data_IF_817890424382
#
_entry.id   IF_817890424382
#
_cell.length_a   1.000
_cell.length_b   1.000
_cell.length_c   1.000
_cell.angle_alpha   90.00
_cell.angle_beta   90.00
_cell.angle_gamma   90.00
#
_symmetry.space_group_name_H-M   'P 1'
#
loop_
_entity.id
_entity.type
_entity.pdbx_description
1 polymer ?
#
# COMPACT_ATOMS: atom_id res chain seq x y z
N UNK A 1 24.97 14.05 -42.76
CA UNK A 1 23.56 13.84 -42.26
C UNK A 1 23.74 13.43 -40.81
N UNK A 2 23.81 14.09 -39.57
CA UNK A 2 23.68 14.45 -38.14
C UNK A 2 23.04 13.66 -37.65
N UNK A 3 22.98 12.58 -36.85
CA UNK A 3 21.21 12.10 -36.69
C UNK A 3 21.66 12.81 -35.07
N UNK A 4 20.42 13.29 -34.55
CA UNK A 4 20.05 14.26 -33.31
C UNK A 4 19.53 12.82 -32.87
N UNK A 5 20.07 12.75 -31.83
CA UNK A 5 19.71 11.89 -30.43
C UNK A 5 19.11 12.72 -29.79
N UNK A 6 17.75 13.17 -29.74
CA UNK A 6 16.98 13.79 -29.23
C UNK A 6 17.04 12.94 -27.37
N UNK A 7 17.87 13.73 -26.28
CA UNK A 7 17.81 13.51 -25.30
C UNK A 7 16.07 12.99 -24.93
N UNK A 8 15.28 11.91 -24.76
CA UNK A 8 14.34 11.70 -24.18
C UNK A 8 14.48 12.24 -22.64
N UNK A 9 14.02 13.15 -22.34
CA UNK A 9 13.73 13.43 -21.09
C UNK A 9 13.62 11.92 -20.26
N UNK A 10 14.33 11.88 -19.02
CA UNK A 10 14.55 10.90 -18.16
C UNK A 10 12.89 11.23 -17.32
N UNK A 11 12.12 10.33 -17.79
CA UNK A 11 10.57 9.73 -17.20
C UNK A 11 11.69 8.91 -16.00
N UNK A 12 11.94 9.64 -14.67
CA UNK A 12 12.29 9.13 -13.79
C UNK A 12 11.01 8.25 -13.12
N UNK A 13 11.44 6.66 -13.59
CA UNK A 13 10.35 5.80 -12.69
C UNK A 13 10.15 6.34 -11.51
N UNK A 14 9.48 7.22 -10.89
CA UNK A 14 8.93 7.34 -9.61
C UNK A 14 7.09 6.64 -9.32
N UNK A 15 7.52 6.12 -7.77
CA UNK A 15 6.38 5.37 -7.45
C UNK A 15 5.46 6.34 -6.48
N UNK A 16 6.64 6.20 -5.46
CA UNK A 16 6.03 7.15 -4.28
C UNK A 16 7.46 7.43 -4.18
N UNK A 17 7.74 8.70 -4.58
CA UNK A 17 9.27 9.64 -4.05
C UNK A 17 8.59 10.30 -2.40
N UNK A 18 7.69 10.86 -2.25
CA UNK A 18 7.19 11.77 -1.44
C UNK A 18 6.12 11.51 -1.01
N UNK A 19 5.26 11.80 0.64
CA UNK A 19 4.51 11.85 1.00
C UNK A 19 3.73 13.05 2.01
N UNK A 20 3.50 14.28 1.75
CA UNK A 20 2.85 15.25 2.82
C UNK A 20 1.83 15.25 2.94
N UNK A 21 1.48 15.08 4.66
CA UNK A 21 0.11 15.56 4.89
C UNK A 21 -0.15 17.14 5.60
N UNK A 22 -1.12 17.77 5.14
CA UNK A 22 -2.25 19.15 5.55
C UNK A 22 -2.81 18.80 6.98
N UNK A 23 -3.30 19.67 7.36
CA UNK A 23 -4.13 20.05 8.57
C UNK A 23 -5.15 18.89 8.43
N UNK A 24 -6.13 18.83 6.93
CA UNK A 24 -7.39 18.65 6.84
C UNK A 24 -7.29 17.12 6.30
N UNK A 25 -6.16 16.84 6.52
CA UNK A 25 -5.81 15.08 6.29
C UNK A 25 -6.63 13.95 7.85
N UNK A 26 -7.81 13.40 7.39
CA UNK A 26 -8.59 12.43 8.04
C UNK A 26 -8.79 10.91 7.45
N UNK A 27 -8.26 10.83 6.67
CA UNK A 27 -8.66 8.97 6.04
C UNK A 27 -7.72 8.38 6.77
N UNK A 28 -6.72 8.09 7.52
CA UNK A 28 -6.35 7.47 8.79
C UNK A 28 -6.05 8.43 9.86
N UNK A 29 -7.09 8.69 10.68
CA UNK A 29 -6.99 9.89 11.75
C UNK A 29 -6.01 9.73 12.92
N UNK A 30 -5.24 8.47 13.24
CA UNK A 30 -4.60 8.33 14.37
C UNK A 30 -3.00 8.83 13.80
N UNK A 31 -3.10 8.62 12.05
CA UNK A 31 -1.14 8.92 11.86
C UNK A 31 -0.94 9.82 12.12
N UNK A 32 -1.49 11.41 12.07
CA UNK A 32 -0.99 12.78 12.01
C UNK A 32 -0.47 13.21 13.87
N UNK A 33 -1.05 12.14 15.14
CA UNK A 33 -0.39 12.43 16.80
C UNK A 33 0.39 11.22 16.18
N UNK A 34 0.99 10.10 15.77
CA UNK A 34 1.95 9.14 15.86
C UNK A 34 3.24 9.77 16.05
N UNK A 35 4.19 8.81 16.33
CA UNK A 35 5.54 9.51 16.36
C UNK A 35 6.26 9.43 15.36
N UNK A 36 5.67 8.49 14.51
CA UNK A 36 6.27 8.20 13.15
C UNK A 36 5.89 9.42 12.03
N UNK A 37 4.83 9.77 12.53
CA UNK A 37 4.75 11.45 11.41
C UNK A 37 4.98 12.44 12.06
N UNK A 38 4.97 12.49 13.76
CA UNK A 38 5.79 14.04 14.35
C UNK A 38 7.26 14.01 13.55
N UNK A 39 8.12 12.90 13.62
CA UNK A 39 9.31 12.60 13.15
C UNK A 39 9.34 12.97 11.77
N UNK A 40 8.83 12.58 10.71
CA UNK A 40 9.01 12.57 9.30
C UNK A 40 8.36 14.02 8.72
N UNK A 41 6.84 14.76 10.00
CA UNK A 41 6.74 16.14 9.35
C UNK A 41 7.56 16.74 9.77
N UNK A 42 8.56 16.83 10.49
CA UNK A 42 9.54 17.61 11.18
C UNK A 42 10.61 17.94 9.36
N UNK A 43 10.76 17.13 8.73
CA UNK A 43 11.45 17.41 7.52
C UNK A 43 10.19 17.33 6.23
N UNK A 44 9.09 17.85 7.03
CA UNK A 44 8.32 18.11 5.29
C UNK A 44 7.70 17.08 4.58
N UNK A 45 8.26 16.18 4.43
CA UNK A 45 8.61 15.27 3.36
C UNK A 45 9.14 13.34 3.67
N UNK A 46 8.30 12.70 3.60
CA UNK A 46 8.98 11.37 3.58
C UNK A 46 9.53 11.17 2.79
N UNK A 47 10.72 10.46 2.40
CA UNK A 47 11.58 10.38 1.14
C UNK A 47 11.19 8.48 1.36
N UNK A 48 10.72 7.59 0.03
CA UNK A 48 11.10 6.30 -0.08
C UNK A 48 12.36 6.26 -1.01
N UNK A 49 12.60 5.56 -0.50
CA UNK A 49 14.33 4.87 -1.52
C UNK A 49 13.90 3.96 -2.37
N UNK A 50 14.50 4.25 -3.96
CA UNK A 50 14.21 2.83 -4.39
C UNK A 50 15.53 2.40 -5.34
N UNK A 51 16.75 2.46 -4.34
CA UNK A 51 17.59 1.65 -4.31
C UNK A 51 18.01 0.49 -3.53
N UNK A 52 16.83 0.23 -2.39
CA UNK A 52 16.95 -0.33 -1.40
C UNK A 52 14.98 -1.01 -0.73
N UNK A 53 15.26 -1.93 0.08
CA UNK A 53 13.74 -2.09 0.51
C UNK A 53 13.40 -1.04 2.10
N UNK A 54 12.48 -0.21 1.92
CA UNK A 54 12.23 0.53 2.81
C UNK A 54 11.86 -0.29 4.29
N UNK A 55 12.02 0.17 5.30
CA UNK A 55 11.63 -0.61 6.30
C UNK A 55 11.20 -0.03 8.02
N UNK A 56 10.37 0.03 8.06
CA UNK A 56 9.68 1.11 9.06
C UNK A 56 10.01 0.45 10.54
N UNK A 57 10.83 1.54 11.43
CA UNK A 57 11.03 0.40 12.35
C UNK A 57 10.83 1.17 13.74
N UNK A 58 10.18 1.02 14.96
CA UNK A 58 9.86 1.89 16.14
C UNK A 58 9.28 1.12 16.58
N UNK A 59 8.49 1.28 18.25
CA UNK A 59 7.78 0.68 19.39
C UNK A 59 6.62 0.98 19.26
N UNK A 60 5.59 -0.23 19.63
CA UNK A 60 4.30 -0.36 19.44
C UNK A 60 3.71 0.82 19.16
N UNK A 61 2.80 1.20 18.73
CA UNK A 61 1.67 2.59 18.59
C UNK A 61 2.52 3.60 18.46
N UNK A 62 3.67 3.46 17.54
CA UNK A 62 4.38 4.61 16.75
C UNK A 62 4.35 4.76 15.25
N UNK A 63 3.04 3.83 15.16
CA UNK A 63 2.13 4.62 13.85
C UNK A 63 2.99 3.69 12.43
N UNK A 64 3.39 2.33 12.37
CA UNK A 64 4.09 1.57 10.96
C UNK A 64 2.63 1.74 10.66
N UNK A 65 1.77 0.66 11.32
CA UNK A 65 0.34 -0.10 10.53
C UNK A 65 -0.23 1.44 9.87
N UNK A 66 -0.69 2.56 10.59
CA UNK A 66 -1.33 3.58 10.58
C UNK A 66 -0.54 4.13 8.80
N UNK A 67 1.04 4.03 8.56
CA UNK A 67 1.30 4.80 7.75
C UNK A 67 1.09 3.87 6.24
N UNK A 68 1.50 2.46 6.31
CA UNK A 68 1.16 1.46 5.68
C UNK A 68 -0.31 1.13 5.18
N UNK A 69 -1.31 1.62 6.16
CA UNK A 69 -2.38 1.85 6.05
C UNK A 69 -2.83 3.07 4.65
N UNK A 70 -2.37 4.17 5.07
CA UNK A 70 -2.12 5.11 3.96
C UNK A 70 -1.78 5.01 2.61
N UNK A 71 -0.57 4.22 2.50
CA UNK A 71 0.00 3.94 1.17
C UNK A 71 -1.23 2.31 0.88
N UNK A 72 -1.99 1.88 1.73
CA UNK A 72 -2.70 0.60 0.99
C UNK A 72 -3.74 1.08 0.37
N UNK A 73 -4.24 2.90 0.96
CA UNK A 73 -5.93 3.56 0.61
C UNK A 73 -5.10 4.43 -0.74
N UNK A 74 -3.57 4.55 -0.45
CA UNK A 74 -3.34 5.33 -2.00
C UNK A 74 -2.75 5.01 -2.80
N UNK A 75 -2.85 3.23 -2.63
CA UNK A 75 -2.54 2.51 -3.98
C UNK A 75 -3.45 1.58 -4.23
N UNK A 76 -5.24 1.84 -3.43
CA UNK A 76 -6.36 0.98 -4.02
C UNK A 76 -6.06 -0.50 -3.39
N UNK A 77 -5.42 -0.50 -2.66
CA UNK A 77 -4.77 -2.08 -1.73
C UNK A 77 -5.69 -2.65 -0.52
N UNK A 78 -5.97 -1.47 0.22
CA UNK A 78 -6.74 -1.80 1.43
C UNK A 78 -7.49 -2.86 1.68
N UNK A 79 -8.55 -3.35 0.50
CA UNK A 79 -9.95 -3.55 0.57
C UNK A 79 -9.20 -5.13 0.21
N UNK A 80 -8.85 -5.12 -0.69
CA UNK A 80 -8.47 -6.94 -1.64
C UNK A 80 -6.85 -7.17 -1.59
N UNK A 81 -6.08 -6.43 -0.91
CA UNK A 81 -4.86 -6.54 -0.77
C UNK A 81 -3.88 -6.65 -2.34
N UNK A 82 -4.89 -5.93 -3.43
CA UNK A 82 -4.27 -5.95 -4.97
C UNK A 82 -4.29 -4.10 -5.23
N UNK A 83 -3.92 -3.44 -6.12
CA UNK A 83 -4.90 -2.87 -6.14
C UNK A 83 -5.81 -2.93 -7.30
N UNK A 84 -6.71 -2.27 -7.11
CA UNK A 84 -8.39 -2.88 -7.18
C UNK A 84 -9.46 -1.65 -7.44
N UNK A 85 -10.22 -1.01 -8.15
CA UNK A 85 -10.93 -0.58 -8.21
C UNK A 85 -12.50 -1.58 -7.43
N UNK A 86 -12.78 -0.96 -6.65
CA UNK A 86 -13.94 -1.61 -5.33
C UNK A 86 -14.50 -0.55 -5.04
N UNK A 87 -16.00 -1.25 -4.71
CA UNK A 87 -17.09 -0.16 -4.25
C UNK A 87 -17.27 0.16 -2.94
N UNK A 88 -16.37 -0.49 -2.05
CA UNK A 88 -16.07 -0.20 -0.88
C UNK A 88 -14.89 1.51 -0.68
N UNK A 89 -14.42 1.71 -1.75
CA UNK A 89 -14.01 2.98 -1.92
C UNK A 89 -14.83 3.95 -2.21
N UNK A 90 -15.86 3.78 -2.83
CA UNK A 90 -16.92 4.93 -3.37
C UNK A 90 -18.20 4.88 -2.62
N UNK A 91 -18.77 3.65 -2.72
CA UNK A 91 -19.98 3.54 -2.04
C UNK A 91 -20.59 4.51 -0.80
N UNK A 92 -21.45 5.15 -0.49
CA UNK A 92 -21.41 6.19 0.82
C UNK A 92 -21.66 5.11 2.23
N UNK A 93 -21.14 5.71 2.92
CA UNK A 93 -20.46 4.95 4.38
C UNK A 93 -19.32 5.44 5.09
N UNK A 94 -19.62 5.05 6.57
CA UNK A 94 -18.62 5.50 6.93
C UNK A 94 -17.09 5.42 6.89
N UNK A 95 -16.48 4.38 6.20
CA UNK A 95 -15.13 4.46 5.65
C UNK A 95 -14.69 5.04 4.38
N UNK A 96 -15.87 5.08 3.51
CA UNK A 96 -15.73 5.61 2.27
C UNK A 96 -15.70 7.46 2.45
N UNK A 97 -16.57 7.56 3.36
CA UNK A 97 -16.80 9.17 3.85
C UNK A 97 -15.14 9.93 4.49
N UNK A 98 -14.55 9.04 5.05
CA UNK A 98 -13.18 9.06 5.99
C UNK A 98 -12.66 9.54 4.43
N UNK A 99 -12.10 9.27 3.55
CA UNK A 99 -11.21 8.54 2.60
C UNK A 99 -11.43 9.76 1.06
N UNK A 100 -12.60 10.51 1.05
CA UNK A 100 -13.49 11.78 0.25
C UNK A 100 -13.48 12.89 0.83
N UNK A 101 -13.09 13.80 0.33
CA UNK A 101 -13.38 15.29 0.26
C UNK A 101 -15.29 15.01 0.52
N UNK A 102 -16.19 16.66 1.33
CA UNK A 102 -17.30 16.44 0.57
C UNK A 102 -17.15 17.50 -0.82
N UNK A 103 -18.17 16.96 -1.83
CA UNK A 103 -18.39 17.47 -3.02
C UNK A 103 -19.07 19.20 -2.36
N UNK A 104 -18.67 20.05 -3.20
CA UNK A 104 -19.57 20.87 -3.06
C UNK A 104 -20.38 21.72 -4.33
N UNK A 105 -20.65 22.36 -4.87
CA UNK A 105 -20.53 23.10 -5.87
C UNK A 105 -19.76 23.85 -6.51
N UNK A 106 -19.00 23.91 -5.90
CA UNK A 106 -17.35 25.03 -5.99
C UNK A 106 -15.78 23.95 -6.44
N UNK A 107 -16.59 23.01 -5.28
CA UNK A 107 -14.85 22.01 -4.90
C UNK A 107 -15.06 20.73 -5.38
N UNK A 108 -14.27 19.99 -6.24
CA UNK A 108 -14.84 18.88 -6.99
C UNK A 108 -14.65 18.29 -5.65
N UNK A 109 -14.86 16.58 -5.81
CA UNK A 109 -14.75 15.54 -4.47
C UNK A 109 -12.98 15.45 -5.00
N UNK A 110 -12.52 15.23 -3.34
CA UNK A 110 -10.82 15.22 -3.72
C UNK A 110 -10.57 13.12 -2.93
N UNK A 111 -10.12 12.60 -3.45
CA UNK A 111 -9.83 11.36 -2.48
C UNK A 111 -8.49 11.57 -2.14
N UNK A 112 -8.52 11.13 -0.47
CA UNK A 112 -7.61 11.13 0.51
C UNK A 112 -7.44 12.62 0.78
N UNK A 113 -8.17 13.48 0.88
CA UNK A 113 -7.88 14.95 0.90
C UNK A 113 -6.78 15.42 1.87
N UNK A 114 -5.87 16.06 1.84
CA UNK A 114 -5.01 16.42 2.70
C UNK A 114 -3.74 15.91 2.84
N UNK A 115 -3.19 14.90 2.07
CA UNK A 115 -2.59 13.11 1.59
C UNK A 115 -1.95 13.95 0.27
N UNK A 116 -0.84 14.70 -0.06
CA UNK A 116 -0.38 14.83 -1.46
C UNK A 116 1.00 13.82 -1.32
N UNK A 117 0.60 13.02 -2.44
CA UNK A 117 1.39 12.08 -2.92
C UNK A 117 2.24 12.60 -4.29
N UNK A 118 3.78 12.18 -4.63
CA UNK A 118 4.26 12.66 -5.44
C UNK A 118 4.53 10.56 -6.12
N UNK A 119 3.33 10.98 -7.38
CA UNK A 119 3.20 8.99 -7.74
C UNK A 119 2.66 8.92 -9.36
N UNK A 120 3.53 8.09 -10.05
CA UNK A 120 2.82 7.14 -10.70
C UNK A 120 1.72 6.71 -10.97
N UNK A 121 1.37 6.32 -9.67
CA UNK A 121 0.07 5.10 -10.11
C UNK A 121 0.27 4.32 -10.45
N UNK A 122 1.76 3.35 -10.37
CA UNK A 122 1.53 2.25 -10.62
C UNK A 122 0.80 1.04 -9.53
N UNK A 123 0.34 -0.10 -9.80
CA UNK A 123 0.07 -1.03 -9.50
C UNK A 123 0.73 -1.49 -7.94
N UNK A 124 0.37 -2.29 -7.13
CA UNK A 124 0.63 -2.49 -5.80
C UNK A 124 -0.17 -3.66 -5.03
N UNK A 125 0.91 -4.73 -4.46
CA UNK A 125 0.05 -5.53 -3.81
C UNK A 125 0.70 -5.07 -1.80
N UNK A 126 -0.59 -5.18 -1.34
CA UNK A 126 -0.11 -4.97 0.03
C UNK A 126 -0.70 -6.72 1.11
N UNK A 127 0.40 -6.62 1.86
CA UNK A 127 0.15 -8.06 2.57
C UNK A 127 -0.25 -7.86 4.16
N UNK A 128 -0.89 -7.75 4.96
CA UNK A 128 -0.14 -8.15 6.58
C UNK A 128 -1.52 -9.20 7.43
N UNK A 129 -0.88 -9.94 8.07
CA UNK A 129 -1.35 -11.25 8.81
C UNK A 129 -2.46 -10.73 8.87
N UNK A 130 -3.25 -11.90 8.83
CA UNK A 130 -4.84 -12.02 8.43
C UNK A 130 -5.62 -11.40 7.63
N UNK A 131 -5.07 -10.53 6.39
CA UNK A 131 -5.86 -9.91 5.68
C UNK A 131 -6.92 -10.95 4.93
N UNK A 132 -7.95 -10.43 5.73
CA UNK A 132 -9.26 -10.77 4.88
C UNK A 132 -9.75 -9.82 3.50
N UNK A 133 -10.08 -10.55 2.60
CA UNK A 133 -10.76 -9.32 1.46
C UNK A 133 -11.95 -8.65 1.54
N UNK A 134 -12.02 -7.77 1.95
CA UNK A 134 -13.47 -6.59 2.43
C UNK A 134 -12.54 -6.13 3.75
N UNK A 135 -12.06 -6.28 4.46
CA UNK A 135 -10.58 -6.07 5.55
C UNK A 135 -12.13 -6.49 6.68
N UNK A 136 -12.51 -7.91 6.38
CA UNK A 136 -14.01 -8.16 7.14
C UNK A 136 -13.13 -9.75 8.39
N UNK A 137 -13.88 -9.85 9.63
CA UNK A 137 -13.50 -10.11 10.34
C UNK A 137 -13.82 -11.73 10.15
N UNK A 138 -14.32 -12.15 9.11
CA UNK A 138 -14.33 -13.98 9.08
C UNK A 138 -14.21 -14.21 7.57
N UNK A 139 -13.88 -15.27 6.89
CA UNK A 139 -13.97 -15.68 5.26
C UNK A 139 -15.56 -15.57 5.71
N UNK A 140 -16.79 -16.10 6.10
CA UNK A 140 -18.06 -15.95 5.88
C UNK A 140 -18.89 -14.56 5.46
N UNK A 141 -18.16 -13.79 6.40
CA UNK A 141 -18.89 -12.21 6.30
C UNK A 141 -18.18 -11.60 4.81
N UNK A 142 -16.71 -11.98 4.24
CA UNK A 142 -15.97 -11.45 3.38
C UNK A 142 -16.75 -12.11 2.19
N UNK A 143 -17.29 -13.28 1.72
CA UNK A 143 -18.07 -14.03 1.12
C UNK A 143 -19.59 -13.05 0.87
N UNK A 144 -20.57 -12.99 1.75
CA UNK A 144 -21.70 -12.62 2.11
C UNK A 144 -21.76 -10.63 1.07
N UNK A 145 -20.65 -10.01 1.63
CA UNK A 145 -20.17 -8.74 0.88
C UNK A 145 -19.74 -8.39 -0.16
N UNK A 146 -19.06 -9.51 -1.21
CA UNK A 146 -18.93 -9.78 -2.66
C UNK A 146 -17.48 -10.02 -2.53
N UNK A 147 -16.79 -10.67 -1.73
CA UNK A 147 -15.42 -11.30 -2.00
C UNK A 147 -15.74 -12.63 -1.99
N UNK A 148 -16.42 -13.27 -2.29
CA UNK A 148 -16.38 -14.69 -2.83
C UNK A 148 -15.52 -15.31 -3.44
N UNK A 149 -14.81 -15.24 -4.09
CA UNK A 149 -13.50 -15.60 -4.93
C UNK A 149 -12.48 -15.31 -3.93
N UNK A 150 -11.96 -14.54 -3.60
CA UNK A 150 -10.92 -14.02 -2.72
C UNK A 150 -10.96 -14.62 -1.46
N UNK A 151 -12.28 -14.51 -1.08
CA UNK A 151 -12.29 -15.39 0.46
C UNK A 151 -11.94 -16.90 0.33
N UNK A 152 -12.84 -17.48 -0.46
CA UNK A 152 -12.10 -18.85 -1.00
C UNK A 152 -10.89 -19.21 -1.24
N UNK A 153 -10.46 -18.51 -1.93
CA UNK A 153 -8.95 -18.93 -2.39
C UNK A 153 -7.98 -18.35 -0.79
N UNK A 154 -8.56 -17.61 -0.01
CA UNK A 154 -7.82 -17.60 1.27
C UNK A 154 -8.18 -18.69 2.34
N UNK A 155 -9.71 -19.08 2.18
CA UNK A 155 -10.09 -20.19 2.85
C UNK A 155 -8.92 -21.19 2.57
N UNK A 156 -8.92 -21.74 0.92
CA UNK A 156 -8.46 -22.99 0.40
C UNK A 156 -6.94 -22.77 0.79
N UNK A 157 -6.23 -21.39 1.50
CA UNK A 157 -4.55 -21.06 1.16
C UNK A 157 -4.40 -21.68 2.93
N UNK A 158 -5.80 -21.45 3.88
CA UNK A 158 -5.23 -21.26 5.47
C UNK A 158 -6.08 -21.98 6.20
N UNK A 159 -7.52 -22.34 5.75
CA UNK A 159 -8.28 -22.82 6.91
C UNK A 159 -8.13 -24.22 7.45
N UNK A 160 -7.80 -25.05 5.85
CA UNK A 160 -7.89 -26.64 5.75
C UNK A 160 -6.59 -27.26 6.06
N UNK A 161 -5.76 -25.98 6.63
CA UNK A 161 -3.71 -26.48 6.81
C UNK A 161 -3.62 -26.38 8.59
N UNK A 162 -2.65 -26.23 8.75
CA UNK A 162 -2.23 -26.57 10.39
C UNK A 162 -1.81 -24.84 10.13
N UNK A 163 -1.86 -24.41 11.42
CA UNK A 163 -1.04 -22.92 11.69
C UNK A 163 -0.07 -23.01 10.41
N UNK A 164 1.09 -23.74 10.85
CA UNK A 164 2.34 -23.76 10.18
C UNK A 164 2.29 -23.54 8.58
N UNK A 165 1.61 -24.47 8.15
CA UNK A 165 0.84 -24.63 6.28
C UNK A 165 0.28 -23.29 5.56
N UNK A 166 -0.48 -22.85 6.47
CA UNK A 166 -1.07 -21.51 6.68
C UNK A 166 -0.42 -20.38 6.55
N UNK A 167 0.38 -20.20 7.53
CA UNK A 167 1.76 -19.53 7.40
C UNK A 167 2.74 -19.60 6.31
N UNK A 168 3.02 -20.66 5.61
CA UNK A 168 4.14 -21.18 4.74
C UNK A 168 3.08 -20.75 3.64
N UNK A 169 1.78 -21.11 3.29
CA UNK A 169 1.25 -20.53 2.10
C UNK A 169 1.18 -18.91 1.91
N UNK A 170 0.86 -18.03 2.77
CA UNK A 170 1.04 -16.65 2.81
C UNK A 170 2.41 -16.15 2.34
N UNK A 171 3.41 -16.87 3.20
CA UNK A 171 4.62 -16.37 2.94
C UNK A 171 5.16 -16.49 1.62
N UNK A 172 4.52 -17.55 0.90
CA UNK A 172 5.45 -17.73 -0.61
C UNK A 172 4.13 -17.60 -1.63
N UNK A 173 3.19 -16.50 -0.84
CA UNK A 173 2.55 -15.53 -1.43
C UNK A 173 2.93 -13.96 -1.82
N UNK A 174 3.53 -13.75 -0.71
CA UNK A 174 4.65 -12.93 -0.71
C UNK A 174 6.12 -12.90 -1.40
N UNK A 175 6.79 -14.14 -1.41
CA UNK A 175 8.12 -14.44 -2.14
C UNK A 175 7.55 -14.67 -3.62
N UNK A 176 6.51 -14.63 -4.29
CA UNK A 176 5.89 -14.47 -5.14
C UNK A 176 5.95 -13.46 -5.70
N UNK A 177 5.17 -12.81 -4.78
CA UNK A 177 5.16 -11.09 -5.46
C UNK A 177 6.82 -10.47 -5.57
N UNK A 178 7.72 -10.71 -4.44
CA UNK A 178 8.80 -10.25 -4.45
C UNK A 178 9.80 -10.81 -5.75
N UNK A 179 9.10 -11.61 -6.48
CA UNK A 179 9.95 -12.38 -7.53
C UNK A 179 8.98 -12.09 -8.81
N UNK A 180 8.19 -11.34 -9.03
CA UNK A 180 7.20 -11.31 -9.77
C UNK A 180 8.17 -10.80 -11.02
N UNK A 181 7.92 -10.95 -11.78
CA UNK A 181 8.29 -9.59 -13.23
C UNK A 181 7.52 -8.04 -12.95
N UNK A 182 7.89 -7.34 -13.21
CA UNK A 182 7.05 -6.05 -12.88
C UNK A 182 6.17 -5.85 -13.57
N UNK A 183 5.83 -6.62 -14.74
CA UNK A 183 4.32 -6.43 -15.40
C UNK A 183 3.18 -7.20 -15.09
N UNK A 184 3.55 -8.01 -13.95
CA UNK A 184 2.43 -8.92 -13.53
C UNK A 184 1.64 -8.57 -12.42
N UNK A 185 2.18 -7.54 -12.30
CA UNK A 185 0.96 -6.35 -11.10
C UNK A 185 -0.27 -5.85 -12.54
N UNK A 186 -0.96 -6.03 -12.03
CA UNK A 186 -2.29 -5.06 -12.58
C UNK A 186 -3.04 -4.41 -12.10
N UNK A 187 -4.05 -3.31 -12.59
CA UNK A 187 -5.21 -2.91 -11.96
C UNK A 187 -6.22 -4.01 -12.53
N UNK A 188 -7.11 -4.50 -11.01
CA UNK A 188 -8.18 -5.45 -11.03
C UNK A 188 -9.40 -4.63 -10.58
N UNK A 189 -10.83 -5.10 -11.06
CA UNK A 189 -11.60 -4.61 -10.47
C UNK A 189 -12.41 -5.58 -10.07
N UNK A 190 -12.49 -5.51 -8.29
CA UNK A 190 -12.59 -6.37 -7.52
C UNK A 190 -13.91 -5.62 -6.71
N UNK A 191 -15.07 -6.49 -6.52
CA UNK A 191 -16.24 -6.09 -6.50
C UNK A 191 -16.48 -4.46 -6.66
N UNK A 192 -16.67 -4.40 -8.28
CA UNK A 192 -16.85 -3.19 -8.57
C UNK A 192 -18.15 -2.53 -9.58
N UNK A 193 -18.75 -1.86 -9.30
CA UNK A 193 -19.79 -1.29 -10.23
C UNK A 193 -20.03 -0.46 -10.89
N UNK A 194 -19.14 0.22 -11.16
CA UNK A 194 -18.65 1.72 -11.87
C UNK A 194 -18.50 1.79 -13.02
N UNK A 195 -18.35 0.30 -13.66
CA UNK A 195 -17.89 -0.20 -15.46
C UNK A 195 -16.47 0.21 -15.74
N UNK A 196 -15.68 0.20 -16.29
CA UNK A 196 -14.27 -0.16 -16.70
C UNK A 196 -14.02 1.03 -17.74
N UNK A 197 -14.57 1.97 -18.16
CA UNK A 197 -14.53 3.29 -18.86
C UNK A 197 -14.94 4.27 -18.15
N UNK A 198 -13.85 5.05 -18.13
CA UNK A 198 -14.20 6.61 -17.82
C UNK A 198 -15.31 6.93 -18.60
N UNK A 199 -16.00 8.47 -17.92
CA UNK A 199 -17.23 8.64 -18.50
C UNK A 199 -16.79 10.55 -18.23
N UNK A 200 -17.98 11.04 -19.37
CA UNK A 200 -17.67 12.87 -19.01
C UNK A 200 -18.98 13.04 -18.19
N UNK A 201 -18.51 13.68 -17.04
CA UNK A 201 -20.21 14.19 -15.75
C UNK A 201 -19.99 15.28 -16.93
N UNK A 202 -21.46 15.25 -17.52
CA UNK A 202 -22.19 16.08 -17.80
C UNK A 202 -22.90 17.28 -16.74
N UNK A 203 -22.44 18.32 -16.37
CA UNK A 203 -22.50 19.24 -15.37
C UNK A 203 -24.51 19.38 -15.62
N UNK A 204 -25.12 18.91 -16.21
CA UNK A 204 -26.85 18.87 -16.21
C UNK A 204 -27.60 18.19 -15.89
N UNK A 205 -26.59 16.85 -15.78
CA UNK A 205 -27.25 15.60 -15.07
C UNK A 205 -26.84 15.29 -13.30
N UNK A 206 -27.89 15.66 -12.76
CA UNK A 206 -27.49 15.01 -11.03
C UNK A 206 -27.03 14.22 -11.21
N UNK A 207 -25.46 14.07 -10.78
CA UNK A 207 -24.19 13.05 -10.55
C UNK A 207 -24.23 12.36 -9.04
N UNK A 208 -24.93 11.68 -8.77
CA UNK A 208 -24.66 10.98 -7.03
C UNK A 208 -23.37 11.04 -6.97
N UNK A 209 -22.90 10.81 -5.36
CA UNK A 209 -21.20 11.28 -4.77
C UNK A 209 -20.72 9.59 -5.64
N UNK A 210 -21.27 8.38 -5.62
CA UNK A 210 -20.88 7.02 -5.32
C UNK A 210 -20.29 7.43 -7.21
N UNK A 211 -21.10 7.96 -8.76
CA UNK A 211 -20.90 7.65 -9.82
C UNK A 211 -19.64 8.83 -9.91
N UNK A 212 -19.73 9.87 -8.88
CA UNK A 212 -18.53 10.68 -9.23
C UNK A 212 -17.00 10.23 -8.64
N UNK A 213 -17.28 9.49 -7.53
CA UNK A 213 -15.47 8.94 -7.13
C UNK A 213 -15.34 8.14 -7.73
N UNK A 214 -16.29 7.22 -8.41
CA UNK A 214 -15.92 6.29 -9.39
C UNK A 214 -14.96 6.65 -10.38
N UNK A 215 -15.84 8.23 -11.41
CA UNK A 215 -15.24 8.83 -12.21
C UNK A 215 -13.98 9.16 -12.17
N UNK A 216 -13.55 9.54 -10.42
CA UNK A 216 -12.06 9.88 -10.20
C UNK A 216 -11.20 8.47 -9.78
N UNK A 217 -11.51 7.91 -9.55
CA UNK A 217 -10.57 6.32 -9.38
C UNK A 217 -10.84 6.12 -10.98
N UNK A 218 -11.24 5.84 -11.96
CA UNK A 218 -11.56 5.12 -12.87
C UNK A 218 -10.10 6.07 -13.92
N UNK A 219 -10.57 7.30 -13.46
CA UNK A 219 -9.46 8.47 -14.17
C UNK A 219 -7.56 8.37 -14.13
N UNK A 220 -8.20 8.13 -13.04
CA UNK A 220 -6.86 7.33 -11.67
C UNK A 220 -5.89 6.31 -12.29
N UNK A 221 -6.90 5.50 -12.51
CA UNK A 221 -6.43 3.95 -13.51
C UNK A 221 -6.15 4.41 -14.89
N UNK A 222 -6.64 5.17 -15.71
CA UNK A 222 -6.36 5.56 -16.77
C UNK A 222 -5.26 6.80 -16.97
N UNK A 223 -4.31 7.19 -15.60
CA UNK A 223 -3.76 8.04 -16.29
C UNK A 223 -1.80 7.19 -16.03
N UNK A 224 -2.20 5.84 -15.29
CA UNK A 224 -1.27 4.70 -15.32
C UNK A 224 -0.90 4.24 -17.07
N UNK A 225 0.29 4.63 -16.97
CA UNK A 225 0.34 3.90 -18.73
C UNK A 225 1.15 3.04 -18.71
N UNK A 226 1.24 2.04 -17.82
CA UNK A 226 1.96 0.57 -17.98
C UNK A 226 3.38 0.61 -17.21
N UNK A 227 3.94 1.84 -17.23
CA UNK A 227 5.48 1.52 -17.41
C UNK A 227 6.10 2.27 -15.99
N UNK A 228 5.07 2.32 -14.83
CA UNK A 228 5.05 2.54 -13.83
C UNK A 228 5.88 1.06 -12.64
N UNK A 229 6.78 1.61 -11.41
CA UNK A 229 7.44 1.01 -10.71
C UNK A 229 6.32 0.08 -9.86
N UNK A 230 5.77 -1.64 -9.68
CA UNK A 230 5.28 -1.59 -8.86
C UNK A 230 5.13 -1.76 -7.11
N UNK A 231 4.67 -1.60 -6.43
CA UNK A 231 4.69 -1.46 -4.80
C UNK A 231 4.18 -2.39 -4.31
N UNK A 232 5.05 -3.41 -3.02
CA UNK A 232 5.09 -4.22 -2.24
C UNK A 232 5.26 -3.81 -0.86
N UNK A 233 3.91 -3.54 -0.09
CA UNK A 233 3.79 -3.44 1.04
C UNK A 233 3.27 -4.06 1.89
N UNK A 234 4.69 -4.39 2.95
CA UNK A 234 4.39 -5.54 4.44
C UNK A 234 3.24 -5.20 5.38
N UNK A 235 3.24 -5.14 6.43
CA UNK A 235 2.83 -5.02 7.70
C UNK A 235 2.82 -6.12 8.24
N UNK A 236 4.15 -6.26 9.20
CA UNK A 236 4.36 -7.32 10.41
C UNK A 236 4.51 -8.74 9.77
N UNK A 237 4.83 -8.28 8.13
CA UNK A 237 4.92 -10.03 7.40
C UNK A 237 5.67 -11.21 8.46
N UNK A 238 6.02 -11.24 9.39
CA UNK A 238 6.79 -12.28 10.27
C UNK A 238 5.72 -12.27 10.95
N UNK A 239 4.89 -11.85 11.72
CA UNK A 239 3.85 -12.16 12.66
C UNK A 239 3.25 -13.72 12.36
N UNK A 240 3.45 -14.62 12.99
CA UNK A 240 3.41 -16.02 13.03
C UNK A 240 3.87 -16.84 12.34
N UNK A 241 5.52 -16.46 12.17
CA UNK A 241 6.37 -17.47 11.45
C UNK A 241 7.62 -17.87 12.13
N UNK A 242 7.83 -19.25 12.00
CA UNK A 242 8.88 -19.55 12.76
C UNK A 242 10.18 -19.08 12.66
N UNK A 243 11.46 -18.91 13.69
CA UNK A 243 12.52 -18.58 13.47
C UNK A 243 13.20 -18.66 11.77
N UNK A 244 13.14 -19.83 11.29
CA UNK A 244 13.93 -20.45 10.26
C UNK A 244 13.37 -19.48 9.14
N UNK A 245 11.69 -19.79 8.81
CA UNK A 245 10.83 -18.79 7.93
C UNK A 245 10.91 -17.56 7.90
N UNK A 246 11.29 -17.02 9.34
CA UNK A 246 11.35 -15.31 9.28
C UNK A 246 12.71 -15.34 8.38
N UNK A 247 13.84 -15.83 9.15
CA UNK A 247 14.91 -15.77 8.14
C UNK A 247 14.98 -15.83 6.71
N UNK A 248 14.23 -17.04 6.09
CA UNK A 248 13.69 -16.78 4.84
C UNK A 248 13.18 -15.68 3.93
N UNK A 249 11.97 -15.34 4.83
CA UNK A 249 11.30 -14.14 4.56
C UNK A 249 12.22 -12.60 3.83
N UNK A 250 12.97 -12.29 5.16
CA UNK A 250 14.11 -11.17 5.45
C UNK A 250 15.30 -11.58 4.11
N UNK A 251 15.52 -12.74 4.07
CA UNK A 251 16.40 -12.87 2.73
C UNK A 251 16.00 -12.63 1.64
N UNK A 252 14.54 -12.97 1.43
CA UNK A 252 13.69 -12.52 0.25
C UNK A 252 13.65 -10.98 -0.17
N UNK A 253 13.27 -10.06 1.02
CA UNK A 253 13.02 -9.12 1.54
C UNK A 253 14.20 -8.27 1.07
N UNK A 254 15.30 -9.10 1.24
CA UNK A 254 16.88 -8.25 1.13
C UNK A 254 17.16 -8.51 -0.29
N UNK A 255 16.77 -9.49 -0.66
CA UNK A 255 17.29 -9.90 -2.40
C UNK A 255 16.64 -9.03 -3.49
N UNK A 256 15.28 -8.73 -3.13
CA UNK A 256 14.21 -7.96 -3.96
C UNK A 256 15.33 -6.57 -5.18
N UNK A 257 14.65 -7.05 -5.85
CA UNK A 257 15.31 -6.11 -7.03
C UNK A 257 14.48 -4.89 -6.51
N UNK A 258 14.77 -4.03 -6.38
CA UNK A 258 14.12 -2.67 -6.36
C UNK A 258 14.16 -1.75 -7.66
N UNK A 259 15.30 -1.79 -8.35
CA UNK A 259 15.40 -1.25 -9.71
C UNK A 259 13.98 -1.39 -10.80
N UNK A 260 13.26 -2.52 -10.35
CA UNK A 260 12.15 -3.25 -10.83
C UNK A 260 10.71 -2.73 -9.85
N UNK A 261 10.76 -2.52 -8.65
CA UNK A 261 9.65 -2.31 -7.33
C UNK A 261 9.84 -1.46 -6.43
N UNK A 262 9.12 -1.00 -6.05
CA UNK A 262 9.49 -0.49 -4.74
C UNK A 262 8.58 -1.02 -3.43
N UNK A 263 9.64 -1.44 -2.45
CA UNK A 263 9.08 -2.37 -1.13
C UNK A 263 9.07 -1.71 -0.15
N UNK A 264 7.95 -1.50 0.89
CA UNK A 264 8.16 -1.36 1.98
C UNK A 264 7.21 -1.89 3.08
N UNK A 265 8.11 -1.90 4.24
CA UNK A 265 8.39 -3.06 5.13
C UNK A 265 7.65 -2.66 6.51
N UNK A 266 6.78 -2.74 7.48
CA UNK A 266 7.00 -2.34 8.35
C UNK A 266 6.88 -3.62 9.66
N UNK A 267 7.45 -3.54 10.87
CA UNK A 267 8.29 -4.37 11.19
C UNK A 267 8.62 -4.46 12.77
N UNK A 268 8.91 -5.33 12.85
CA UNK A 268 9.23 -5.73 14.61
C UNK A 268 10.68 -6.79 14.64
N UNK A 269 10.66 -7.79 13.92
CA UNK A 269 11.67 -8.23 13.36
C UNK A 269 13.07 -7.65 13.96
N UNK A 270 13.95 -8.35 14.40
CA UNK A 270 15.35 -8.24 14.92
C UNK A 270 16.47 -7.63 13.31
N UNK A 271 16.05 -8.76 12.24
CA UNK A 271 17.00 -8.89 11.07
C UNK A 271 17.56 -7.86 10.83
N UNK A 272 16.63 -6.51 10.57
CA UNK A 272 16.69 -5.13 10.16
C UNK A 272 17.71 -4.29 11.33
N UNK A 273 17.92 -4.81 11.94
CA UNK A 273 18.61 -3.87 13.67
C UNK A 273 20.08 -4.77 13.44
N UNK A 274 20.22 -5.99 13.14
CA UNK A 274 21.45 -7.02 13.08
C UNK A 274 22.14 -6.26 11.58
N UNK A 275 21.30 -6.00 9.95
CA UNK A 275 22.17 -6.23 8.90
C UNK A 275 21.41 -4.23 8.22
N UNK A 276 21.89 -3.29 9.63
CA UNK A 276 21.33 -2.25 8.65
C UNK A 276 21.30 -1.06 7.45
N UNK A 277 22.77 -1.76 7.07
CA UNK A 277 22.85 -1.46 5.50
C UNK A 277 22.68 -2.23 4.51
N UNK A 278 21.88 -3.14 4.23
CA UNK A 278 21.12 -3.82 3.51
C UNK A 278 19.50 -2.74 3.35
N UNK A 279 19.10 -2.42 4.39
CA UNK A 279 17.93 -1.71 4.07
C UNK A 279 18.09 0.17 3.94
N UNK A 280 16.60 0.44 3.54
CA UNK A 280 16.20 2.29 4.02
C UNK A 280 15.88 2.19 5.42
N UNK A 281 17.09 2.09 6.11
CA UNK A 281 15.79 2.10 7.74
C UNK A 281 14.88 3.61 8.23
N UNK A 282 13.94 3.64 7.90
CA UNK A 282 12.95 4.54 8.44
C UNK A 282 12.63 4.18 9.94
N UNK A 283 12.97 5.08 11.33
CA UNK A 283 12.76 5.63 12.88
C UNK A 283 11.40 5.93 12.40
N UNK A 284 10.48 5.51 13.58
CA UNK A 284 9.22 6.05 13.81
C UNK A 284 9.58 7.24 14.70
N UNK A 285 10.25 6.83 15.49
CA UNK A 285 11.38 7.51 17.06
C UNK A 285 12.88 7.48 16.67
N UNK A 286 13.49 8.93 16.37
CA UNK A 286 14.90 8.58 16.54
C UNK A 286 15.53 8.22 17.23
N UNK A 287 16.46 7.81 16.92
CA UNK A 287 17.91 6.67 17.61
C UNK A 287 17.03 5.45 18.03
N UNK A 288 15.84 5.12 18.01
CA UNK A 288 15.45 3.75 17.96
C UNK A 288 16.00 2.41 17.48
N UNK A 289 16.98 2.72 16.61
CA UNK A 289 17.93 1.50 16.00
C UNK A 289 18.99 1.45 16.72
N UNK A 290 19.68 2.33 16.98
CA UNK A 290 20.84 2.29 18.18
C UNK A 290 20.73 1.84 19.64
N UNK A 291 19.45 2.43 19.78
CA UNK A 291 19.15 1.68 20.89
C UNK A 291 19.11 0.20 21.41
N UNK A 292 18.25 -0.23 20.40
CA UNK A 292 18.45 -1.61 20.18
C UNK A 292 19.73 -1.87 20.03
N UNK A 293 20.55 -1.67 19.25
CA UNK A 293 21.59 -2.34 19.21
C UNK A 293 22.91 -2.23 19.96
N UNK A 294 22.15 -0.96 20.95
CA UNK A 294 23.38 -1.02 22.61
C UNK A 294 23.08 -2.24 23.39
N UNK A 295 21.88 -2.88 23.17
CA UNK A 295 21.01 -3.81 23.93
C UNK A 295 21.35 -5.39 23.08
N UNK A 296 21.91 -5.23 22.45
CA UNK A 296 22.08 -6.59 21.66
C UNK A 296 24.01 -6.89 21.43
N UNK A 297 25.02 -5.78 21.74
CA UNK A 297 26.17 -5.97 22.36
C UNK A 297 26.55 -6.24 23.24
#
# INVERSE_FOLDING_TARGET
MGITRTLHGDLSLTMINSIKLTADFAAVPYLKGTSLWATQARKNKLTLSLEKPNVIVGPNGSGKTAFLTLLAYQTLTYFSGVTSLDDNFTRTGREADMLWSERTWRDDAVFLPGAEFETDNAPAVFYRPQHLAGNESCIVTAMMVGYMDEARAYADAVERKSSGQGCNALLNRVRAALQAPSGDFEYQYINWSGGEAPRELSGKNWVGQYEYRSEILKARKAAYKGAGLPMIILDEPEQSLDALTELELWRAIQQADCSTRQLVVATHSLHPFLNPEAFNIIEAVPGYLAKVQSLLS
#
